data_IF_636455424592
#
_entry.id   IF_636455424592
#
_cell.length_a   1.000
_cell.length_b   1.000
_cell.length_c   1.000
_cell.angle_alpha   90.00
_cell.angle_beta   90.00
_cell.angle_gamma   90.00
#
_symmetry.space_group_name_H-M   'P 1'
#
loop_
_entity.id
_entity.type
_entity.pdbx_description
1 polymer ?
#
# COMPACT_ATOMS: atom_id res chain seq x y z
N UNK A 1 32.20 -14.08 -13.19
CA UNK A 1 31.28 -14.53 -12.13
C UNK A 1 30.63 -13.49 -10.77
N UNK A 2 31.51 -12.02 -11.41
CA UNK A 2 30.99 -10.59 -10.60
C UNK A 2 29.90 -10.35 -11.14
N UNK A 3 29.19 -10.46 -12.14
CA UNK A 3 28.33 -9.53 -12.48
C UNK A 3 27.30 -10.19 -12.42
N UNK A 4 27.01 -11.88 -11.98
CA UNK A 4 25.73 -12.54 -11.64
C UNK A 4 24.87 -12.30 -10.42
N UNK A 5 26.34 -12.17 -9.11
CA UNK A 5 25.96 -11.31 -8.05
C UNK A 5 25.42 -10.29 -7.48
N UNK A 6 26.07 -9.35 -8.59
CA UNK A 6 25.27 -8.05 -8.13
C UNK A 6 23.78 -7.77 -8.66
N UNK A 7 23.45 -8.44 -9.87
CA UNK A 7 21.82 -8.66 -10.33
C UNK A 7 21.35 -9.36 -9.53
N UNK A 8 21.65 -10.17 -9.10
CA UNK A 8 20.78 -11.58 -8.24
C UNK A 8 20.50 -10.38 -6.96
N UNK A 9 21.76 -9.79 -6.40
CA UNK A 9 21.50 -9.11 -5.00
C UNK A 9 20.64 -7.39 -5.00
N UNK A 10 20.60 -7.08 -6.34
CA UNK A 10 19.58 -6.32 -6.66
C UNK A 10 18.47 -6.45 -6.60
N UNK A 11 17.91 -7.26 -6.97
CA UNK A 11 16.39 -8.25 -7.18
C UNK A 11 16.09 -8.08 -5.40
N UNK A 12 16.89 -9.23 -5.23
CA UNK A 12 15.89 -9.67 -3.87
C UNK A 12 16.28 -8.32 -2.85
N UNK A 13 16.76 -7.40 -3.01
CA UNK A 13 16.53 -6.07 -2.47
C UNK A 13 15.57 -5.20 -2.32
N UNK A 14 15.04 -5.16 -3.93
CA UNK A 14 13.68 -5.11 -4.25
C UNK A 14 12.24 -5.55 -3.71
N UNK A 15 12.37 -6.36 -3.29
CA UNK A 15 11.71 -7.89 -2.82
C UNK A 15 11.09 -7.71 -1.48
N UNK A 16 12.48 -6.92 -0.70
CA UNK A 16 12.54 -6.51 0.91
C UNK A 16 11.90 -5.16 0.66
N UNK A 17 11.24 -4.60 -0.13
CA UNK A 17 10.89 -3.02 0.03
C UNK A 17 9.24 -3.08 -0.17
N UNK A 18 8.67 -4.24 -0.38
CA UNK A 18 7.21 -4.57 -0.56
C UNK A 18 6.54 -5.28 0.26
N UNK A 19 6.13 -4.50 1.45
CA UNK A 19 5.26 -4.87 2.45
C UNK A 19 3.53 -5.14 2.03
N UNK A 20 3.42 -6.78 2.67
CA UNK A 20 2.13 -6.95 2.48
C UNK A 20 1.50 -6.73 3.89
N UNK A 21 0.39 -5.84 3.97
CA UNK A 21 -0.56 -5.71 5.06
C UNK A 21 -1.75 -6.13 4.80
N UNK A 22 -2.03 -7.67 5.91
CA UNK A 22 -3.90 -7.76 6.00
C UNK A 22 -4.13 -6.93 7.17
N UNK A 23 -5.38 -6.19 6.40
CA UNK A 23 -6.36 -5.41 7.64
C UNK A 23 -7.81 -6.39 8.10
N UNK A 24 -7.78 -6.57 9.45
CA UNK A 24 -8.98 -7.46 10.22
C UNK A 24 -9.17 -8.50 9.96
N UNK A 25 -7.95 -9.62 9.15
CA UNK A 25 -7.82 -10.99 9.04
C UNK A 25 -8.93 -11.46 10.30
N UNK A 26 -9.62 -12.14 9.82
CA UNK A 26 -10.67 -13.03 10.86
C UNK A 26 -10.31 -14.42 10.88
N UNK A 27 -9.99 -15.24 9.60
CA UNK A 27 -9.54 -16.65 9.31
C UNK A 27 -7.87 -16.18 9.19
N UNK A 28 -7.57 -17.23 10.56
CA UNK A 28 -5.88 -17.49 10.74
C UNK A 28 -5.35 -18.21 9.63
N UNK A 29 -5.84 -19.37 8.93
CA UNK A 29 -5.39 -19.83 7.94
C UNK A 29 -5.31 -19.26 6.89
N UNK A 30 -5.63 -17.94 6.54
CA UNK A 30 -5.23 -17.10 5.34
C UNK A 30 -4.53 -16.23 5.60
N UNK A 31 -3.88 -16.08 7.07
CA UNK A 31 -2.29 -14.95 7.17
C UNK A 31 -1.35 -16.26 7.08
N UNK A 32 -1.58 -17.82 7.48
CA UNK A 32 -0.56 -19.18 6.87
C UNK A 32 -0.40 -19.25 5.69
N UNK A 33 -1.67 -19.41 5.24
CA UNK A 33 -1.78 -19.35 3.20
C UNK A 33 -0.72 -18.00 2.33
N UNK A 34 -1.30 -16.83 2.89
CA UNK A 34 -0.42 -15.42 2.83
C UNK A 34 0.75 -15.47 2.52
N UNK A 35 1.20 -16.02 4.03
CA UNK A 35 2.87 -16.05 4.65
C UNK A 35 3.56 -16.77 3.61
N UNK A 36 3.00 -18.24 3.28
CA UNK A 36 3.16 -19.42 2.13
C UNK A 36 3.39 -18.65 0.83
N UNK A 37 2.49 -18.07 0.46
CA UNK A 37 2.40 -17.06 -1.06
C UNK A 37 3.72 -16.54 -1.09
N UNK A 38 3.94 -15.59 -0.37
CA UNK A 38 4.55 -14.59 0.30
C UNK A 38 6.03 -15.07 -0.44
N UNK A 39 6.74 -16.32 0.72
CA UNK A 39 7.63 -16.70 0.80
C UNK A 39 7.90 -17.43 -0.54
N UNK A 40 7.10 -17.87 -1.47
CA UNK A 40 7.22 -18.64 -2.71
C UNK A 40 7.93 -17.79 -3.69
N UNK A 41 7.32 -16.86 -3.18
CA UNK A 41 8.10 -15.09 -4.24
C UNK A 41 8.85 -14.06 -3.62
N UNK A 42 9.54 -14.86 -2.89
CA UNK A 42 10.67 -13.93 -2.27
C UNK A 42 10.47 -12.66 -1.31
N UNK A 43 8.96 -12.70 -1.15
CA UNK A 43 8.29 -11.63 0.00
C UNK A 43 8.31 -11.95 1.30
N UNK A 44 9.06 -10.69 1.65
CA UNK A 44 9.25 -11.41 3.44
C UNK A 44 8.47 -10.54 4.37
N UNK A 45 8.06 -9.34 4.39
CA UNK A 45 7.61 -8.32 4.81
C UNK A 45 6.23 -8.42 5.09
N UNK A 46 5.22 -9.67 6.15
CA UNK A 46 4.22 -9.27 6.52
C UNK A 46 3.90 -8.04 7.45
N UNK A 47 2.78 -7.27 7.30
CA UNK A 47 1.87 -6.79 8.43
C UNK A 47 0.93 -7.29 8.65
N UNK A 48 0.23 -7.45 10.28
CA UNK A 48 -1.06 -8.10 10.10
C UNK A 48 -1.52 -6.73 11.07
N UNK A 49 -2.73 -5.78 10.75
CA UNK A 49 -3.96 -4.72 11.46
C UNK A 49 -4.45 -5.26 11.61
N UNK A 50 -4.51 -5.97 13.35
CA UNK A 50 -5.64 -5.95 14.11
C UNK A 50 -6.32 -7.76 13.90
N UNK A 51 -5.45 -8.64 13.36
CA UNK A 51 -5.94 -9.93 13.23
C UNK A 51 -6.56 -10.44 14.61
N UNK A 52 -7.77 -11.26 14.20
CA UNK A 52 -8.78 -11.90 15.31
C UNK A 52 -8.00 -12.96 16.08
N UNK A 53 -7.02 -13.85 15.50
CA UNK A 53 -6.55 -14.52 16.36
C UNK A 53 -4.99 -14.86 15.72
N UNK A 54 -4.02 -14.00 15.86
CA UNK A 54 -2.37 -14.59 16.02
C UNK A 54 -2.38 -14.19 16.85
N UNK A 55 -0.39 -14.65 17.46
CA UNK A 55 -0.27 -16.42 16.41
C UNK A 55 -1.39 -17.22 16.21
N UNK A 56 -1.28 -18.16 15.70
CA UNK A 56 -2.34 -19.37 15.98
C UNK A 56 -1.68 -20.61 14.73
N UNK A 57 -2.06 -22.15 15.65
CA UNK A 57 -1.45 -23.04 15.41
C UNK A 57 -2.52 -23.52 13.85
N UNK A 58 -3.22 -22.72 13.26
CA UNK A 58 -3.61 -23.16 11.71
C UNK A 58 -3.17 -22.08 11.21
N UNK A 59 -2.66 -21.01 11.37
CA UNK A 59 -1.60 -20.16 10.79
C UNK A 59 -0.29 -21.07 10.10
N UNK A 60 0.46 -21.31 10.85
CA UNK A 60 1.50 -21.97 11.23
C UNK A 60 1.55 -23.13 10.01
N UNK A 61 0.11 -24.23 10.39
CA UNK A 61 -0.13 -25.62 9.68
C UNK A 61 -0.57 -25.41 8.16
N UNK A 62 -1.24 -24.13 8.05
CA UNK A 62 -0.82 -23.54 6.51
C UNK A 62 0.02 -22.79 5.89
N UNK A 63 1.51 -22.10 6.98
CA UNK A 63 2.24 -21.74 6.65
C UNK A 63 3.06 -22.71 5.32
N UNK A 64 3.26 -24.05 6.29
CA UNK A 64 3.62 -24.96 5.51
C UNK A 64 5.20 -24.92 4.95
N UNK A 65 6.10 -24.26 6.46
CA UNK A 65 7.44 -24.20 5.90
C UNK A 65 7.94 -22.82 6.14
N UNK A 66 6.69 -21.98 5.76
CA UNK A 66 7.22 -20.18 5.97
C UNK A 66 6.86 -19.32 6.96
N UNK A 67 7.73 -20.38 8.35
CA UNK A 67 7.26 -19.85 9.46
C UNK A 67 8.23 -18.75 9.73
N UNK A 68 9.14 -18.73 9.30
CA UNK A 68 9.98 -17.83 9.21
C UNK A 68 9.35 -16.16 8.68
N UNK A 69 8.59 -16.20 7.92
CA UNK A 69 7.58 -15.00 7.07
C UNK A 69 6.69 -14.91 8.50
N UNK A 70 5.51 -15.90 8.90
CA UNK A 70 4.84 -15.25 10.15
C UNK A 70 5.76 -15.25 11.45
N UNK A 71 7.08 -15.69 11.82
CA UNK A 71 7.80 -15.37 12.94
C UNK A 71 8.36 -13.62 12.62
N UNK A 72 8.32 -13.60 11.87
CA UNK A 72 9.00 -11.63 11.35
C UNK A 72 7.64 -10.97 10.96
N UNK A 73 6.31 -11.41 11.30
CA UNK A 73 5.34 -10.93 10.84
C UNK A 73 5.09 -9.79 11.91
N UNK A 74 4.54 -8.38 11.50
CA UNK A 74 4.26 -7.07 12.31
C UNK A 74 3.15 -6.96 12.64
N UNK A 75 2.71 -7.22 13.96
CA UNK A 75 1.48 -6.78 14.10
C UNK A 75 1.19 -5.48 15.04
N UNK A 76 -0.06 -4.70 13.97
CA UNK A 76 -0.57 -3.20 14.32
C UNK A 76 -1.65 -3.13 14.80
N UNK A 77 -1.77 -2.07 16.04
CA UNK A 77 -3.08 -1.79 16.26
C UNK A 77 -3.92 -1.03 14.97
N UNK A 78 -3.07 -0.16 14.31
CA UNK A 78 -4.02 0.52 13.25
C UNK A 78 -3.16 0.76 11.70
N UNK A 79 -4.07 0.43 10.36
CA UNK A 79 -3.56 0.60 9.58
C UNK A 79 -2.31 1.77 9.27
N UNK A 80 -2.33 3.02 10.00
CA UNK A 80 -1.56 3.96 9.72
C UNK A 80 0.11 3.70 10.14
N UNK A 81 -0.41 2.52 11.34
CA UNK A 81 1.19 1.68 12.18
C UNK A 81 1.23 1.29 11.08
N UNK A 82 1.04 0.53 10.15
CA UNK A 82 1.75 -0.03 9.19
C UNK A 82 2.29 0.33 7.71
N UNK A 83 1.61 1.40 7.67
CA UNK A 83 1.83 2.40 6.68
C UNK A 83 3.07 3.12 7.26
N UNK A 84 3.52 3.45 7.90
CA UNK A 84 5.05 4.09 8.59
C UNK A 84 6.49 4.01 7.56
N UNK A 85 6.77 4.62 7.11
CA UNK A 85 8.09 5.11 6.38
C UNK A 85 7.44 4.35 4.99
N UNK A 86 6.29 3.91 4.55
CA UNK A 86 5.88 3.80 3.14
C UNK A 86 5.58 4.99 2.14
N UNK A 87 6.18 4.82 0.91
CA UNK A 87 6.13 6.23 0.30
C UNK A 87 5.02 5.74 -1.07
N UNK A 88 4.30 4.66 -1.08
CA UNK A 88 3.28 4.38 -2.22
C UNK A 88 2.34 3.04 -1.91
N UNK A 89 1.31 3.56 -0.66
CA UNK A 89 -0.10 2.53 -0.39
C UNK A 89 -0.44 2.16 -1.71
N UNK A 90 -1.09 1.10 -1.92
CA UNK A 90 -1.64 0.37 -2.54
C UNK A 90 -2.76 -0.32 -2.36
N UNK A 91 -4.23 -0.34 -2.32
CA UNK A 91 -5.39 -0.97 -2.26
C UNK A 91 -6.06 -2.00 -3.18
N UNK A 92 -5.63 -3.39 -2.42
CA UNK A 92 -6.39 -4.34 -3.33
C UNK A 92 -7.79 -4.12 -3.17
N UNK A 93 -8.86 -4.32 -4.04
CA UNK A 93 -10.26 -4.26 -4.13
C UNK A 93 -10.39 -5.06 -5.42
N UNK A 94 -11.89 -5.60 -5.39
CA UNK A 94 -12.45 -6.61 -6.15
C UNK A 94 -13.70 -5.88 -6.73
N UNK A 95 -13.76 -4.57 -5.81
CA UNK A 95 -15.35 -3.99 -5.76
C UNK A 95 -15.08 -2.47 -6.80
N UNK A 96 -15.97 -2.61 -7.42
CA UNK A 96 -16.18 -0.99 -8.46
C UNK A 96 -16.87 -0.27 -6.91
N UNK A 97 -16.40 0.65 -7.12
CA UNK A 97 -16.34 2.34 -5.82
C UNK A 97 -17.07 3.59 -6.68
N UNK A 98 -18.03 3.85 -6.04
CA UNK A 98 -18.13 5.09 -6.17
C UNK A 98 -17.56 6.10 -6.47
N UNK A 99 -16.70 6.32 -5.99
CA UNK A 99 -15.43 7.35 -6.20
C UNK A 99 -14.54 6.99 -6.97
N UNK A 100 -14.03 7.38 -7.79
CA UNK A 100 -13.32 7.51 -8.75
C UNK A 100 -11.42 7.26 -8.64
N UNK A 101 -11.08 6.38 -8.30
CA UNK A 101 -9.54 6.26 -7.82
C UNK A 101 -8.77 5.69 -8.73
N UNK A 102 -7.32 6.35 -8.25
CA UNK A 102 -6.47 5.84 -9.91
C UNK A 102 -6.61 4.36 -9.44
N UNK A 103 -7.28 3.78 -10.63
CA UNK A 103 -7.12 2.03 -10.53
C UNK A 103 -5.85 1.62 -11.55
N UNK A 104 -5.40 0.40 -11.60
CA UNK A 104 -4.57 -0.26 -11.78
C UNK A 104 -5.07 -1.82 -12.15
N UNK A 105 -4.43 -2.29 -12.96
CA UNK A 105 -4.79 -3.97 -13.42
C UNK A 105 -3.53 -4.43 -12.54
N UNK A 106 -3.10 -5.30 -11.47
CA UNK A 106 -2.44 -5.99 -11.18
C UNK A 106 -0.76 -6.04 -11.91
N UNK A 107 -0.86 -6.28 -13.16
CA UNK A 107 0.45 -5.78 -13.82
C UNK A 107 1.03 -4.75 -14.27
N UNK A 108 0.05 -3.31 -14.34
CA UNK A 108 0.24 -1.84 -14.28
C UNK A 108 0.52 -1.70 -12.56
N UNK A 109 -0.01 -2.04 -11.79
CA UNK A 109 0.11 -1.99 -10.46
C UNK A 109 1.66 -2.36 -9.92
N UNK A 110 2.46 -4.04 -10.62
CA UNK A 110 3.50 -4.29 -10.55
C UNK A 110 4.35 -3.25 -11.28
N UNK A 111 4.55 -2.85 -12.57
CA UNK A 111 5.26 -1.72 -12.89
C UNK A 111 5.41 -0.92 -11.92
N UNK A 112 4.45 -0.10 -11.58
CA UNK A 112 4.74 1.28 -11.01
C UNK A 112 5.20 0.82 -9.37
N UNK A 113 5.34 -0.39 -8.21
CA UNK A 113 6.01 -0.91 -7.34
C UNK A 113 7.25 -1.15 -7.96
N UNK A 114 7.78 -1.57 -9.32
CA UNK A 114 9.25 -1.14 -9.63
C UNK A 114 9.77 -0.17 -9.93
N UNK A 115 8.97 0.77 -10.31
CA UNK A 115 9.45 2.08 -10.46
C UNK A 115 10.04 2.85 -9.51
N UNK A 116 8.82 2.41 -8.07
CA UNK A 116 9.27 2.89 -6.95
C UNK A 116 10.43 2.21 -6.23
N UNK A 117 10.38 1.16 -6.16
CA UNK A 117 11.17 0.78 -5.18
C UNK A 117 12.96 0.38 -5.82
N UNK A 118 12.80 1.35 -7.06
CA UNK A 118 14.22 1.18 -7.86
C UNK A 118 14.56 2.39 -7.36
N UNK A 119 13.77 3.49 -6.61
CA UNK A 119 14.29 4.31 -6.18
C UNK A 119 14.82 4.39 -4.87
N UNK A 120 16.11 4.56 -4.58
CA UNK A 120 16.85 4.23 -3.20
C UNK A 120 15.88 4.65 -1.86
N UNK A 121 15.47 3.27 -1.26
CA UNK A 121 15.35 3.10 0.12
C UNK A 121 13.99 3.63 -0.15
N UNK A 122 12.60 3.48 -1.27
CA UNK A 122 11.80 3.88 -1.18
C UNK A 122 10.90 2.37 -1.22
N UNK A 123 9.83 2.20 0.09
CA UNK A 123 8.84 0.93 0.32
C UNK A 123 7.62 1.57 0.05
N UNK A 124 6.84 0.15 -0.49
CA UNK A 124 6.02 0.20 -0.68
C UNK A 124 4.63 -1.13 -0.24
N UNK A 125 3.30 -0.68 0.37
CA UNK A 125 2.56 -1.49 0.50
C UNK A 125 1.73 -1.50 -0.21
N UNK A 126 1.22 -2.95 0.26
CA UNK A 126 0.12 -3.99 -1.08
C UNK A 126 -1.23 -3.75 0.33
N UNK A 127 -2.16 -3.48 0.43
CA UNK A 127 -2.80 -3.70 1.57
C UNK A 127 -4.12 -4.89 1.07
N UNK A 128 -4.10 -5.19 1.61
CA UNK A 128 -5.47 -6.72 1.77
C UNK A 128 -6.83 -6.59 2.81
N UNK A 129 -7.92 -6.03 2.58
CA UNK A 129 -8.83 -5.96 3.64
C UNK A 129 -9.22 -7.07 4.17
N UNK A 130 -10.55 -7.25 4.83
CA UNK A 130 -11.01 -8.39 5.24
C UNK A 130 -11.95 -9.82 4.19
N UNK A 131 -11.78 -10.65 4.98
CA UNK A 131 -12.39 -11.61 4.17
C UNK A 131 -13.94 -11.25 2.95
N UNK A 132 -14.63 -10.50 3.90
CA UNK A 132 -16.52 -10.62 3.49
C UNK A 132 -16.55 -9.33 2.81
N UNK A 133 -15.58 -8.25 3.17
CA UNK A 133 -16.51 -6.80 2.87
C UNK A 133 -15.08 -5.99 2.15
N UNK A 134 -13.49 -6.29 2.36
CA UNK A 134 -12.69 -5.81 1.66
C UNK A 134 -12.26 -4.42 2.79
N UNK A 135 -11.61 -3.77 1.64
CA UNK A 135 -11.46 -2.52 2.31
C UNK A 135 -12.67 -1.69 2.85
N UNK A 136 -12.26 -0.91 3.85
CA UNK A 136 -13.30 -0.06 4.13
C UNK A 136 -13.27 1.47 3.32
N UNK A 137 -13.91 2.17 3.22
CA UNK A 137 -13.81 3.75 2.87
C UNK A 137 -12.80 4.41 3.74
N UNK A 138 -12.41 4.22 5.10
CA UNK A 138 -11.46 4.75 5.59
C UNK A 138 -9.90 4.51 5.12
N UNK A 139 -10.36 3.03 5.50
CA UNK A 139 -8.78 2.55 4.68
C UNK A 139 -8.55 2.79 3.21
N UNK A 140 -9.24 2.75 2.55
CA UNK A 140 -8.88 3.06 1.01
C UNK A 140 -8.24 4.71 0.83
N UNK A 141 -9.01 5.68 1.97
CA UNK A 141 -8.48 6.78 1.94
C UNK A 141 -6.97 6.84 2.14
N UNK A 142 -6.54 5.89 2.81
CA UNK A 142 -5.29 6.15 2.70
C UNK A 142 -4.25 5.48 1.82
N UNK A 143 -5.52 5.04 0.72
CA UNK A 143 -4.31 4.45 -0.42
C UNK A 143 -4.44 5.23 -1.63
N UNK A 144 -3.33 5.26 -2.26
CA UNK A 144 -3.02 6.40 -3.39
C UNK A 144 -3.31 5.42 -4.91
N UNK A 145 -3.23 4.26 -4.62
CA UNK A 145 -4.09 3.75 -6.04
C UNK A 145 -4.73 2.25 -5.38
N UNK A 146 -5.62 2.24 -5.85
CA UNK A 146 -6.58 1.00 -6.13
C UNK A 146 -5.89 -0.55 -7.16
N UNK A 147 -5.51 -1.31 -6.65
CA UNK A 147 -5.18 -2.89 -7.31
C UNK A 147 -6.33 -3.35 -8.26
N UNK A 148 -6.91 -3.53 -9.07
CA UNK A 148 -7.67 -4.95 -9.45
C UNK A 148 -7.14 -5.80 -9.92
N UNK A 149 -7.55 -7.51 -9.55
CA UNK A 149 -6.74 -8.77 -9.94
C UNK A 149 -8.29 -8.80 -11.49
N UNK A 150 -7.99 -9.04 -12.79
CA UNK A 150 -9.07 -9.35 -13.33
C UNK A 150 -9.27 -10.14 -13.27
N UNK A 151 -10.57 -11.06 -13.32
CA UNK A 151 -11.05 -11.86 -13.41
C UNK A 151 -12.35 -12.11 -13.78
N UNK A 152 -13.42 -13.17 -13.45
CA UNK A 152 -14.74 -13.50 -14.16
C UNK A 152 -15.51 -12.61 -13.37
N UNK A 153 -16.14 -11.60 -14.06
CA UNK A 153 -17.50 -10.13 -13.99
C UNK A 153 -18.39 -10.66 -13.09
N UNK A 154 -18.93 -11.59 -13.32
CA UNK A 154 -19.97 -12.41 -12.53
C UNK A 154 -19.42 -13.55 -11.10
N UNK A 155 -17.91 -13.76 -10.78
CA UNK A 155 -17.54 -14.32 -9.59
C UNK A 155 -16.50 -13.80 -9.68
N UNK A 156 -16.07 -12.38 -9.01
CA UNK A 156 -14.58 -11.28 -9.30
C UNK A 156 -14.24 -11.79 -7.78
N UNK A 157 -14.07 -11.92 -6.92
CA UNK A 157 -14.36 -11.95 -5.34
C UNK A 157 -13.08 -13.27 -5.17
N UNK A 158 -12.19 -12.78 -4.97
CA UNK A 158 -10.95 -13.69 -4.64
C UNK A 158 -10.83 -14.01 -2.89
N UNK A 159 -10.70 -14.96 -2.47
CA UNK A 159 -9.95 -15.35 -1.04
C UNK A 159 -8.52 -14.40 -0.44
N UNK A 160 -8.62 -13.97 0.10
CA UNK A 160 -7.63 -13.27 0.17
C UNK A 160 -6.01 -13.66 0.24
N UNK A 161 -5.18 -14.84 0.57
CA UNK A 161 -4.35 -15.44 0.38
C UNK A 161 -4.47 -15.94 -1.41
N UNK A 162 -4.95 -16.11 -1.86
CA UNK A 162 -5.21 -16.25 -3.12
C UNK A 162 -5.00 -14.95 -4.09
N UNK A 163 -5.64 -13.76 -3.43
CA UNK A 163 -5.20 -12.42 -3.96
C UNK A 163 -3.89 -12.08 -4.03
N UNK A 164 -3.07 -13.07 -2.48
CA UNK A 164 -1.96 -11.95 -2.49
C UNK A 164 -0.68 -13.32 -2.99
N UNK A 165 -1.62 -14.46 -3.64
CA UNK A 165 -0.91 -15.41 -4.56
C UNK A 165 -0.83 -14.88 -6.20
N UNK A 166 -1.22 -14.47 -6.23
CA UNK A 166 -2.04 -13.44 -7.81
C UNK A 166 -0.95 -12.16 -8.01
N UNK A 167 -0.71 -11.84 -6.84
CA UNK A 167 -0.35 -10.40 -6.84
C UNK A 167 1.38 -11.04 -6.24
N UNK A 168 1.67 -11.84 -5.68
CA UNK A 168 2.79 -12.10 -5.51
C UNK A 168 3.92 -12.56 -6.46
N UNK A 169 2.99 -13.36 -7.39
CA UNK A 169 3.75 -14.03 -8.69
C UNK A 169 3.40 -13.25 -10.00
N UNK A 170 2.65 -12.14 -10.37
CA UNK A 170 3.11 -11.23 -10.45
C UNK A 170 4.07 -10.14 -10.52
N UNK A 171 4.16 -9.74 -9.37
CA UNK A 171 5.57 -8.92 -8.12
C UNK A 171 6.95 -9.51 -8.98
N UNK A 172 6.43 -10.87 -8.63
CA UNK A 172 8.33 -11.68 -8.77
C UNK A 172 8.62 -12.06 -10.45
N UNK A 173 7.29 -11.80 -11.27
CA UNK A 173 7.69 -11.83 -12.88
C UNK A 173 8.14 -10.50 -13.16
N UNK A 174 7.76 -9.66 -12.90
CA UNK A 174 7.86 -8.25 -13.07
C UNK A 174 9.21 -7.64 -12.43
N UNK A 175 9.38 -8.48 -11.63
CA UNK A 175 10.72 -7.84 -10.92
C UNK A 175 12.00 -8.69 -11.81
N UNK A 176 11.69 -9.76 -12.16
CA UNK A 176 12.68 -11.24 -12.44
C UNK A 176 12.80 -10.06 -13.69
N UNK A 177 11.82 -10.09 -15.24
CA UNK A 177 11.81 -9.54 -16.10
C UNK A 177 12.16 -8.24 -16.05
N UNK A 178 11.75 -7.16 -15.49
CA UNK A 178 11.79 -5.72 -15.62
C UNK A 178 13.05 -5.19 -16.27
N UNK A 179 13.36 -4.01 -16.52
CA UNK A 179 14.14 -2.95 -17.11
C UNK A 179 13.28 -2.11 -17.27
N UNK A 180 13.72 -1.38 -16.17
CA UNK A 180 13.29 -0.16 -15.43
C UNK A 180 13.76 1.01 -15.81
N UNK A 181 13.13 1.92 -16.41
CA UNK A 181 13.97 3.45 -16.60
C UNK A 181 13.06 4.75 -15.27
N UNK A 182 14.48 4.85 -14.93
CA UNK A 182 14.82 5.65 -13.79
C UNK A 182 14.58 6.98 -13.55
N UNK A 183 14.05 7.92 -14.54
CA UNK A 183 13.86 8.81 -14.63
C UNK A 183 12.66 10.16 -14.06
N UNK A 184 12.56 9.31 -12.66
CA UNK A 184 11.49 10.41 -11.63
C UNK A 184 12.04 10.54 -10.39
N UNK A 185 11.68 11.85 -9.89
CA UNK A 185 11.84 11.47 -8.43
C UNK A 185 11.67 11.36 -7.44
N UNK A 186 12.25 11.20 -6.28
CA UNK A 186 11.83 11.04 -4.86
C UNK A 186 9.92 11.32 -4.58
N UNK A 187 9.61 9.70 -4.62
CA UNK A 187 8.46 10.94 -4.60
C UNK A 187 8.05 10.83 -2.83
N UNK A 188 7.31 11.48 -2.70
CA UNK A 188 6.94 11.79 -1.34
C UNK A 188 6.08 10.56 -0.59
N UNK A 189 6.84 10.15 0.76
CA UNK A 189 6.04 9.48 1.52
C UNK A 189 4.81 9.55 2.18
N UNK A 190 4.39 7.90 2.59
CA UNK A 190 3.16 8.51 3.36
C UNK A 190 2.96 9.56 4.38
N UNK A 191 3.95 9.87 4.98
CA UNK A 191 4.20 10.45 6.72
C UNK A 191 4.45 11.75 6.22
N UNK A 192 4.98 12.55 5.17
CA UNK A 192 4.76 13.49 4.33
C UNK A 192 3.43 13.87 3.70
N UNK A 193 2.79 12.90 2.97
CA UNK A 193 1.69 13.40 2.41
C UNK A 193 0.42 13.67 3.95
N UNK A 194 0.69 12.54 4.68
CA UNK A 194 -0.32 12.78 6.21
C UNK A 194 -0.11 14.37 6.54
N UNK A 195 0.93 14.20 6.67
CA UNK A 195 1.73 15.92 7.16
C UNK A 195 0.79 17.06 6.52
N UNK A 196 1.07 16.95 5.43
CA UNK A 196 0.58 17.52 4.45
C UNK A 196 -1.41 17.65 4.26
N UNK A 197 -1.75 16.76 4.15
CA UNK A 197 -3.31 16.99 4.75
C UNK A 197 -3.38 17.71 5.99
N UNK A 198 -2.72 17.25 7.21
CA UNK A 198 -3.29 17.84 8.15
C UNK A 198 -3.37 19.34 8.23
N UNK A 199 -1.68 19.52 7.46
CA UNK A 199 -1.89 21.28 7.85
C UNK A 199 -2.41 21.45 6.49
N UNK A 200 -2.94 21.37 5.31
CA UNK A 200 -4.03 21.48 4.30
C UNK A 200 -5.43 22.15 5.22
N UNK A 201 -6.02 20.94 5.67
CA UNK A 201 -6.74 20.95 6.61
C UNK A 201 -6.95 22.08 8.00
N UNK A 202 -5.92 22.60 8.40
CA UNK A 202 -5.82 23.68 9.41
C UNK A 202 -6.14 24.89 8.68
N UNK A 203 -5.23 24.93 7.48
CA UNK A 203 -5.47 26.22 6.24
C UNK A 203 -6.59 26.23 5.57
N UNK A 204 -6.90 25.21 5.75
CA UNK A 204 -8.84 25.48 5.34
C UNK A 204 -9.41 26.03 6.01
N UNK A 205 -9.64 25.64 7.53
CA UNK A 205 -9.99 26.14 8.21
C UNK A 205 -10.34 27.75 8.77
N UNK A 206 -9.11 27.94 8.80
CA UNK A 206 -8.10 29.47 8.73
C UNK A 206 -9.25 30.63 8.15
N UNK A 207 -9.22 29.67 6.65
CA UNK A 207 -9.48 30.81 5.53
C UNK A 207 -11.06 30.47 5.57
N UNK A 208 -11.79 30.12 6.92
CA UNK A 208 -13.11 29.29 6.43
C UNK A 208 -13.59 29.16 5.56
N UNK A 209 -13.02 27.84 4.77
CA UNK A 209 -13.03 27.66 3.44
C UNK A 209 -14.51 26.24 3.63
N UNK A 210 -14.35 25.95 4.77
CA UNK A 210 -15.44 24.82 4.99
C UNK A 210 -17.13 25.15 4.55
N UNK A 211 -17.99 25.16 3.57
CA UNK A 211 -19.33 25.17 3.93
C UNK A 211 -19.75 24.20 5.02
N UNK A 212 -20.84 24.92 5.93
CA UNK A 212 -21.48 24.62 6.90
C UNK A 212 -22.97 23.60 6.40
N UNK A 213 -23.09 23.54 4.55
CA UNK A 213 -23.96 22.65 4.06
C UNK A 213 -23.40 21.08 3.76
N UNK A 214 -21.76 20.80 3.71
CA UNK A 214 -21.10 19.91 3.25
C UNK A 214 -20.18 19.72 4.14
N UNK A 215 -19.82 18.27 4.28
CA UNK A 215 -19.39 17.60 5.17
C UNK A 215 -18.09 17.84 5.32
N UNK A 216 -17.03 18.68 6.09
CA UNK A 216 -15.71 18.69 6.15
C UNK A 216 -14.86 17.20 5.82
N UNK A 217 -15.14 16.03 5.96
CA UNK A 217 -14.65 15.08 5.33
C UNK A 217 -14.98 14.57 4.52
N UNK A 218 -15.80 15.26 3.49
CA UNK A 218 -16.30 14.42 2.02
C UNK A 218 -14.78 15.62 1.09
N UNK A 219 -14.86 16.79 1.66
CA UNK A 219 -14.00 17.24 0.36
C UNK A 219 -12.77 16.65 1.13
N UNK A 220 -12.38 16.64 2.41
CA UNK A 220 -11.04 16.55 2.86
C UNK A 220 -10.68 14.79 1.69
N UNK A 221 -11.51 13.99 1.74
CA UNK A 221 -11.37 13.05 1.73
C UNK A 221 -11.46 12.83 -0.29
N UNK A 222 -11.84 14.12 -1.01
CA UNK A 222 -11.95 14.48 -2.26
C UNK A 222 -10.38 15.26 -2.67
N UNK A 223 -9.80 15.53 -1.62
CA UNK A 223 -8.13 16.48 -1.90
C UNK A 223 -7.20 15.13 -1.52
N UNK A 224 -7.39 14.74 -0.32
CA UNK A 224 -6.58 13.39 -0.24
C UNK A 224 -6.44 12.04 -1.78
N UNK A 225 -7.73 12.27 -2.41
CA UNK A 225 -7.50 11.15 -3.38
C UNK A 225 -6.59 12.17 -4.56
N UNK A 226 -6.90 13.69 -4.59
CA UNK A 226 -6.23 14.31 -5.99
C UNK A 226 -4.89 14.03 -5.67
N UNK A 227 -4.41 14.05 -4.34
CA UNK A 227 -3.16 14.70 -4.20
C UNK A 227 -2.44 12.98 -4.42
N UNK A 228 -3.05 11.69 -4.03
CA UNK A 228 -2.68 10.95 -4.05
C UNK A 228 -2.33 10.25 -5.12
N UNK A 229 -3.51 10.56 -6.03
CA UNK A 229 -3.59 9.90 -7.50
C UNK A 229 -2.08 10.69 -8.37
N UNK A 230 -1.88 11.83 -7.83
CA UNK A 230 -0.84 12.39 -8.86
C UNK A 230 0.50 12.10 -8.15
N UNK A 231 0.68 11.26 -7.01
CA UNK A 231 1.90 10.70 -6.88
C UNK A 231 3.23 11.35 -6.98
N UNK A 232 2.90 12.83 -5.88
CA UNK A 232 3.68 13.90 -5.80
C UNK A 232 5.02 13.76 -5.45
N UNK A 233 6.06 14.41 -6.15
CA UNK A 233 7.83 14.01 -5.60
C UNK A 233 7.75 14.58 -4.51
N UNK A 234 8.92 14.65 -3.54
CA UNK A 234 8.96 15.47 -2.22
C UNK A 234 9.61 17.03 -2.64
N UNK A 235 10.12 17.31 -3.49
CA UNK A 235 10.03 18.62 -3.99
C UNK A 235 8.69 19.34 -4.43
N UNK A 236 7.98 18.58 -5.28
CA UNK A 236 6.54 19.12 -5.39
C UNK A 236 5.47 19.03 -3.79
N UNK A 237 6.04 18.33 -2.75
CA UNK A 237 5.23 18.40 -1.63
C UNK A 237 5.77 19.70 -0.72
N UNK A 238 7.21 20.00 -0.93
CA UNK A 238 7.83 20.92 -0.25
C UNK A 238 7.24 22.50 -1.10
N UNK A 239 6.89 22.64 -2.14
CA UNK A 239 6.46 23.73 -2.80
C UNK A 239 5.05 23.76 -1.96
N UNK A 240 4.47 23.16 -2.06
CA UNK A 240 2.77 23.18 -2.17
C UNK A 240 2.71 23.35 0.07
N UNK A 241 3.54 22.77 0.84
CA UNK A 241 3.87 22.94 1.95
C UNK A 241 4.61 24.94 1.67
N UNK A 242 5.18 24.84 1.31
CA UNK A 242 5.95 26.23 0.96
C UNK A 242 4.36 27.19 0.94
N UNK A 243 3.32 27.00 -0.11
CA UNK A 243 1.89 27.87 -0.13
C UNK A 243 1.83 27.97 1.01
N UNK A 244 0.97 26.64 1.72
CA UNK A 244 0.21 26.36 2.93
C UNK A 244 0.82 27.78 4.25
N UNK A 245 2.54 27.31 4.43
CA UNK A 245 3.10 28.38 5.29
C UNK A 245 2.82 29.70 5.42
N UNK A 246 2.18 30.11 4.16
CA UNK A 246 2.11 31.49 3.43
C UNK A 246 0.89 32.14 4.28
N UNK A 247 0.03 30.89 4.04
CA UNK A 247 -1.44 31.13 4.24
C UNK A 247 -1.37 30.94 5.97
N UNK A 248 -1.33 29.92 6.41
CA UNK A 248 -1.09 29.39 8.07
C UNK A 248 -0.09 28.82 8.51
N UNK A 249 0.92 29.18 9.50
CA UNK A 249 1.96 28.11 9.73
C UNK A 249 1.46 27.16 10.44
N UNK A 250 2.17 25.45 9.91
CA UNK A 250 2.04 24.88 9.79
C UNK A 250 2.16 24.39 11.93
N UNK A 251 1.23 24.31 12.48
CA UNK A 251 0.82 23.49 13.74
C UNK A 251 0.93 22.07 13.94
N UNK A 252 2.12 20.93 14.88
CA UNK A 252 1.63 19.67 14.52
C UNK A 252 1.06 19.30 15.76
#
# INVERSE_FOLDING_TARGET
>A
MSQINKETNYTLTSFNKVRIVMVNTTEPGNIGAAARAMKNMLLTQLYLVTPSNYPSAVATARASGADDVLSNAKVCGTLEEALIGVHLVIGASARQRNIKWRQLDVIETCSEIQSTVSIMDQEVAVVFGTENSGLTNEELDLCSILMTIPGNPKYFSLNVASAIQVFAYQNYVSTVEGKFDNSGGEIAGFDELNSFYNHLEQVLEHINYFDSKKPKSLLMRRLRRLFGRSNPEKEEMAILRGILNKINPYKP
#
